data_IF_973045624503
#
_entry.id   IF_973045624503
#
_cell.length_a   1.000
_cell.length_b   1.000
_cell.length_c   1.000
_cell.angle_alpha   90.00
_cell.angle_beta   90.00
_cell.angle_gamma   90.00
#
_symmetry.space_group_name_H-M   'P 1'
#
loop_
_entity.id
_entity.type
_entity.pdbx_description
1 polymer ?
#
# COMPACT_ATOMS: atom_id res chain seq x y z
N UNK A 1 5.68 12.99 37.97
CA UNK A 1 6.08 13.26 37.08
C UNK A 1 5.03 13.08 35.99
N UNK A 2 5.12 15.31 35.23
CA UNK A 2 4.50 15.87 34.78
C UNK A 2 4.30 15.28 33.22
N UNK A 3 3.60 14.78 32.57
CA UNK A 3 3.49 14.67 31.37
C UNK A 3 3.53 15.76 30.50
N UNK A 4 4.73 16.36 30.14
CA UNK A 4 4.90 17.34 29.08
C UNK A 4 4.63 17.21 28.11
N UNK A 5 3.38 16.84 27.55
CA UNK A 5 2.77 16.92 26.19
C UNK A 5 3.61 17.65 25.19
N UNK A 6 4.70 17.23 24.81
CA UNK A 6 5.73 17.71 23.54
C UNK A 6 4.59 18.34 22.42
N UNK A 7 4.72 19.12 21.59
CA UNK A 7 4.08 19.66 20.25
C UNK A 7 3.61 18.51 19.52
N UNK A 8 2.38 18.31 19.40
CA UNK A 8 1.57 17.36 18.48
C UNK A 8 1.14 17.76 17.83
N UNK A 9 1.03 17.46 16.25
CA UNK A 9 0.28 18.52 15.08
C UNK A 9 -0.55 16.87 14.69
N UNK A 10 -1.47 17.36 14.23
CA UNK A 10 -2.65 16.83 13.37
C UNK A 10 -2.94 16.92 11.99
N UNK A 11 -3.09 16.28 11.29
CA UNK A 11 -2.89 16.65 9.64
C UNK A 11 -4.76 15.74 9.32
N UNK A 12 -5.26 16.31 8.36
CA UNK A 12 -6.67 15.82 8.33
C UNK A 12 -6.77 15.88 6.31
N UNK A 13 -7.25 14.94 6.05
CA UNK A 13 -7.61 14.95 4.20
C UNK A 13 -8.86 14.22 4.34
N UNK A 14 -9.29 15.15 3.10
CA UNK A 14 -10.44 14.65 2.74
C UNK A 14 -10.02 14.13 1.08
N UNK A 15 -10.94 13.62 0.14
CA UNK A 15 -11.30 13.86 -1.21
C UNK A 15 -12.21 13.09 -1.82
N UNK A 16 -12.35 13.54 -3.03
CA UNK A 16 -13.27 12.79 -3.87
C UNK A 16 -12.48 12.55 -5.59
N UNK A 17 -12.19 11.23 -5.92
CA UNK A 17 -11.50 11.08 -6.85
C UNK A 17 -11.89 10.22 -8.13
N UNK A 18 -11.74 10.40 -8.94
CA UNK A 18 -12.15 9.88 -10.20
C UNK A 18 -11.79 7.85 -9.69
N UNK A 19 -13.26 7.21 -10.25
CA UNK A 19 -12.67 5.40 -9.87
C UNK A 19 -12.02 5.24 -11.00
N UNK A 20 -11.55 3.81 -10.83
CA UNK A 20 -10.78 2.76 -11.47
C UNK A 20 -12.15 2.54 -13.04
N UNK A 21 -12.79 3.08 -12.76
CA UNK A 21 -13.71 2.57 -13.97
C UNK A 21 -14.31 3.60 -15.09
N UNK A 22 -13.90 3.42 -15.92
CA UNK A 22 -14.40 4.66 -16.95
C UNK A 22 -16.05 5.06 -17.20
N UNK A 23 -16.67 3.90 -17.13
CA UNK A 23 -18.57 4.14 -16.69
C UNK A 23 -18.87 4.57 -15.48
N UNK A 24 -17.82 4.80 -14.15
CA UNK A 24 -18.74 4.81 -12.80
C UNK A 24 -19.29 5.98 -12.99
N UNK A 25 -20.76 5.81 -12.21
CA UNK A 25 -21.34 7.50 -11.48
C UNK A 25 -21.16 8.10 -10.75
N UNK A 26 -20.72 7.46 -9.50
CA UNK A 26 -20.08 8.40 -8.23
C UNK A 26 -18.51 8.02 -8.14
N UNK A 27 -18.04 9.06 -7.64
CA UNK A 27 -16.62 9.40 -7.38
C UNK A 27 -16.31 8.29 -6.17
N UNK A 28 -14.60 8.13 -6.07
CA UNK A 28 -14.43 6.77 -5.27
C UNK A 28 -14.65 8.24 -3.89
N UNK A 29 -14.17 8.02 -2.65
CA UNK A 29 -14.15 8.82 -1.38
C UNK A 29 -12.67 7.98 -1.14
N UNK A 30 -12.26 9.34 -0.87
CA UNK A 30 -10.51 8.66 0.46
C UNK A 30 -10.06 9.77 1.61
N UNK A 31 -10.53 9.64 2.66
CA UNK A 31 -9.91 10.46 4.21
C UNK A 31 -8.66 9.87 4.68
N UNK A 32 -7.81 10.71 5.65
CA UNK A 32 -7.18 9.92 6.43
C UNK A 32 -6.73 10.70 7.35
N UNK A 33 -5.75 10.53 8.72
CA UNK A 33 -5.50 11.48 9.34
C UNK A 33 -4.06 10.99 9.40
N UNK A 34 -3.27 12.06 10.44
CA UNK A 34 -2.29 11.55 10.43
C UNK A 34 -1.48 12.63 11.78
N UNK A 35 -0.81 11.57 12.63
CA UNK A 35 -0.71 12.37 14.29
C UNK A 35 1.31 12.72 13.96
N UNK A 36 1.59 13.36 14.99
CA UNK A 36 2.85 13.35 14.15
C UNK A 36 3.19 13.99 15.71
N UNK A 37 4.03 13.65 16.42
CA UNK A 37 4.87 13.64 17.97
C UNK A 37 6.52 14.44 17.43
N UNK A 38 6.28 15.83 17.62
CA UNK A 38 7.25 17.14 16.96
C UNK A 38 8.32 16.71 18.04
N UNK A 39 8.45 16.36 19.18
CA UNK A 39 9.47 16.15 20.42
C UNK A 39 10.43 15.05 19.96
N UNK A 40 9.77 14.08 19.30
CA UNK A 40 10.07 13.02 19.07
C UNK A 40 10.58 12.54 17.39
N UNK A 41 11.87 12.90 17.48
CA UNK A 41 12.63 12.86 15.92
C UNK A 41 13.64 11.99 15.53
N UNK A 42 13.70 11.38 14.54
CA UNK A 42 15.25 10.08 14.36
C UNK A 42 15.22 10.38 12.72
N UNK A 43 16.70 9.40 12.36
CA UNK A 43 17.04 9.73 11.04
C UNK A 43 16.39 8.82 9.89
N UNK A 44 16.15 8.94 8.79
CA UNK A 44 15.02 7.90 7.92
C UNK A 44 15.80 8.34 6.62
N UNK A 45 16.21 7.76 6.23
CA UNK A 45 16.41 7.30 4.51
C UNK A 45 15.35 7.31 3.50
N UNK A 46 14.75 7.65 2.60
CA UNK A 46 13.94 7.22 2.22
C UNK A 46 14.18 7.14 0.71
N UNK A 47 13.95 6.13 0.22
CA UNK A 47 14.79 4.93 -1.16
C UNK A 47 16.12 5.25 -0.81
N UNK A 48 16.91 5.37 -1.94
CA UNK A 48 18.35 5.92 -2.23
C UNK A 48 18.94 7.07 -1.95
N UNK A 49 18.13 8.28 -2.02
CA UNK A 49 18.13 9.20 -2.28
C UNK A 49 17.90 10.55 -1.24
N UNK A 50 17.11 10.26 -0.59
CA UNK A 50 16.66 11.42 0.65
C UNK A 50 16.89 11.07 1.96
N UNK A 51 18.25 11.58 2.76
CA UNK A 51 17.82 10.86 4.40
C UNK A 51 17.70 12.31 4.94
N UNK A 52 16.27 12.47 5.82
CA UNK A 52 16.17 13.88 6.69
C UNK A 52 15.73 13.01 8.29
N UNK A 53 15.64 14.18 8.65
CA UNK A 53 15.22 13.92 10.28
C UNK A 53 13.87 14.03 10.25
N UNK A 54 13.18 13.30 10.66
CA UNK A 54 11.77 12.64 10.57
C UNK A 54 10.89 12.69 12.18
N UNK A 55 9.58 13.48 12.15
CA UNK A 55 8.97 13.15 13.56
C UNK A 55 8.67 11.73 13.42
N UNK A 56 8.20 11.00 14.62
CA UNK A 56 7.60 10.12 14.75
C UNK A 56 5.70 10.42 14.40
N UNK A 57 5.18 9.46 13.72
CA UNK A 57 4.33 9.45 13.12
C UNK A 57 3.91 7.98 13.21
N UNK A 58 1.92 8.45 13.61
CA UNK A 58 0.52 7.27 12.85
C UNK A 58 -0.13 8.35 11.60
N UNK A 59 -0.15 7.38 10.75
CA UNK A 59 -1.40 7.82 9.83
C UNK A 59 -2.34 6.96 9.99
N UNK A 60 -3.81 7.25 9.60
CA UNK A 60 -4.73 6.01 9.01
C UNK A 60 -5.24 6.68 7.83
N UNK A 61 -5.12 5.50 6.98
CA UNK A 61 -6.13 6.33 5.80
C UNK A 61 -7.44 5.24 5.01
N UNK A 62 -8.39 5.51 4.42
CA UNK A 62 -9.15 5.06 4.04
C UNK A 62 -10.09 4.97 2.43
N UNK A 63 -10.41 4.75 1.99
CA UNK A 63 -11.25 4.24 0.58
C UNK A 63 -12.31 3.57 0.38
N UNK A 64 -13.76 4.12 0.23
CA UNK A 64 -14.68 3.67 0.03
C UNK A 64 -15.46 4.07 -1.84
N UNK A 65 -15.46 2.81 -2.43
CA UNK A 65 -16.03 2.94 -3.83
C UNK A 65 -17.02 1.36 -4.14
N UNK A 66 -17.82 2.24 -5.35
CA UNK A 66 -18.71 1.43 -6.05
C UNK A 66 -18.20 0.59 -7.23
N UNK A 67 -18.28 -0.29 -7.36
CA UNK A 67 -17.69 -0.98 -8.64
C UNK A 67 -18.92 -1.81 -9.68
N UNK A 68 -18.93 -1.66 -10.44
CA UNK A 68 -20.23 -1.83 -11.25
C UNK A 68 -19.81 -2.57 -12.21
N UNK A 69 -20.52 -3.95 -13.13
CA UNK A 69 -19.61 -4.28 -14.46
C UNK A 69 -21.56 -4.39 -15.01
N UNK A 70 -21.45 -4.56 -16.27
CA UNK A 70 -22.71 -5.37 -17.02
C UNK A 70 -23.10 -7.00 -16.25
N UNK A 71 -23.70 -7.72 -15.98
CA UNK A 71 -24.17 -8.88 -15.67
C UNK A 71 -23.50 -9.85 -17.24
N UNK A 72 -22.88 -10.96 -16.41
CA UNK A 72 -22.50 -11.85 -17.27
C UNK A 72 -23.81 -12.87 -17.82
N UNK A 73 -24.81 -11.82 -18.79
CA UNK A 73 -25.47 -12.78 -19.74
C UNK A 73 -25.30 -13.04 -21.11
N UNK A 74 -25.71 -14.15 -22.09
CA UNK A 74 -24.96 -14.31 -23.24
C UNK A 74 -25.47 -13.58 -23.71
N UNK A 75 -26.09 -12.41 -24.15
CA UNK A 75 -26.30 -11.18 -24.91
C UNK A 75 -26.33 -10.09 -24.30
N UNK A 76 -24.74 -9.51 -23.56
CA UNK A 76 -24.46 -8.34 -22.69
C UNK A 76 -25.12 -7.19 -23.11
N UNK A 77 -24.78 -6.90 -24.85
CA UNK A 77 -25.16 -5.59 -25.17
C UNK A 77 -26.89 -5.34 -25.17
N UNK A 78 -27.61 -6.37 -24.83
CA UNK A 78 -29.37 -6.25 -24.86
C UNK A 78 -29.53 -5.99 -23.62
N UNK A 79 -28.32 -6.35 -22.24
CA UNK A 79 -28.99 -6.10 -20.70
C UNK A 79 -28.28 -4.76 -20.28
N UNK A 80 -29.52 -4.06 -20.03
CA UNK A 80 -29.13 -2.59 -19.12
C UNK A 80 -28.89 -3.12 -17.45
N UNK A 81 -28.93 -4.72 -16.94
CA UNK A 81 -28.97 -4.69 -15.66
C UNK A 81 -27.56 -4.56 -15.38
N UNK A 82 -27.09 -3.72 -14.43
CA UNK A 82 -25.95 -3.81 -13.79
C UNK A 82 -25.66 -4.64 -12.81
N UNK A 83 -24.06 -5.35 -12.37
CA UNK A 83 -23.93 -5.74 -11.12
C UNK A 83 -23.20 -5.41 -10.15
N UNK A 84 -23.14 -4.99 -8.87
CA UNK A 84 -22.15 -4.02 -8.45
C UNK A 84 -21.29 -4.68 -6.86
N UNK A 85 -20.44 -4.46 -6.67
CA UNK A 85 -19.61 -4.62 -5.07
C UNK A 85 -19.35 -3.12 -4.79
N UNK A 86 -19.16 -3.62 -3.40
CA UNK A 86 -18.72 -2.39 -2.98
C UNK A 86 -16.98 -2.33 -2.52
N UNK A 87 -16.53 -1.78 -2.80
CA UNK A 87 -15.09 -1.73 -3.13
C UNK A 87 -14.55 -0.77 -1.93
N UNK A 88 -13.46 -1.06 -1.25
CA UNK A 88 -12.99 -0.58 0.51
C UNK A 88 -11.91 -0.91 0.63
N UNK A 89 -10.62 0.02 1.39
CA UNK A 89 -9.67 -0.32 1.88
C UNK A 89 -9.13 0.57 2.63
N UNK A 90 -8.30 0.02 4.03
CA UNK A 90 -7.86 1.17 5.15
C UNK A 90 -6.13 0.99 5.16
N UNK A 91 -5.32 2.32 5.78
CA UNK A 91 -4.42 2.02 5.81
C UNK A 91 -3.73 2.35 7.12
N UNK A 92 -2.93 1.64 7.62
CA UNK A 92 -2.39 1.91 8.81
C UNK A 92 -0.04 2.56 8.77
N UNK A 93 0.27 3.88 8.74
CA UNK A 93 1.30 3.96 8.47
C UNK A 93 1.98 4.56 9.64
N UNK A 94 3.27 4.56 10.06
CA UNK A 94 3.82 4.17 11.27
C UNK A 94 5.40 4.95 11.20
N UNK A 95 5.75 5.48 11.52
CA UNK A 95 7.38 6.38 11.50
C UNK A 95 7.91 6.25 13.11
N UNK A 96 8.83 5.71 13.61
CA UNK A 96 9.11 5.55 15.25
C UNK A 96 10.55 5.49 15.10
N UNK A 97 11.20 6.44 15.67
CA UNK A 97 12.52 6.44 15.91
C UNK A 97 12.98 5.44 17.19
N UNK A 98 13.61 4.55 16.77
CA UNK A 98 13.55 3.77 18.05
C UNK A 98 15.00 4.43 18.88
N UNK A 99 15.47 4.63 18.20
CA UNK A 99 16.80 5.24 18.95
C UNK A 99 16.86 6.89 18.30
N UNK A 100 16.58 7.82 18.62
CA UNK A 100 16.41 9.02 18.50
C UNK A 100 17.55 9.50 18.12
N UNK A 101 18.16 10.77 17.87
CA UNK A 101 19.31 11.15 17.76
C UNK A 101 18.99 12.60 17.14
N UNK A 102 20.09 13.90 17.41
CA UNK A 102 19.42 15.10 17.15
C UNK A 102 19.94 15.08 15.79
N UNK A 103 19.72 16.63 15.07
CA UNK A 103 19.65 17.30 13.50
C UNK A 103 20.90 16.74 13.34
N UNK A 104 21.98 17.16 14.33
CA UNK A 104 23.56 17.49 13.65
C UNK A 104 24.59 16.43 14.26
N UNK A 105 23.42 14.98 14.47
CA UNK A 105 23.82 13.88 14.77
C UNK A 105 23.22 13.07 14.78
N UNK A 106 23.95 11.72 13.45
CA UNK A 106 22.97 10.78 12.82
C UNK A 106 23.78 9.20 13.32
N UNK A 107 25.16 9.26 14.14
CA UNK A 107 25.46 7.92 14.46
C UNK A 107 24.83 7.28 15.89
N UNK A 108 24.26 6.24 15.60
CA UNK A 108 24.05 5.31 16.60
C UNK A 108 22.40 5.58 16.14
N UNK A 109 21.94 6.00 15.47
CA UNK A 109 19.97 6.33 14.93
C UNK A 109 19.58 5.00 14.89
N UNK A 110 18.08 4.67 14.92
CA UNK A 110 17.97 3.99 14.72
C UNK A 110 16.56 4.18 14.28
N UNK A 111 15.10 3.84 13.13
CA UNK A 111 14.15 4.01 13.32
C UNK A 111 13.64 3.15 12.13
N UNK A 112 12.28 2.61 12.75
CA UNK A 112 11.81 1.82 12.13
C UNK A 112 10.12 2.77 11.14
N UNK A 113 9.95 2.12 10.34
CA UNK A 113 8.80 2.73 9.11
C UNK A 113 7.73 1.00 8.71
N UNK A 114 6.63 1.25 9.30
CA UNK A 114 5.60 0.42 8.65
C UNK A 114 4.55 0.61 7.80
N UNK A 115 4.04 -0.04 7.22
CA UNK A 115 2.50 0.05 6.54
C UNK A 115 1.83 -1.48 6.53
N UNK A 116 0.47 -0.83 6.62
CA UNK A 116 -0.71 -2.44 6.51
C UNK A 116 -1.59 -1.63 5.73
N UNK A 117 -1.78 -2.03 5.03
CA UNK A 117 -3.50 -2.04 4.23
C UNK A 117 -4.20 -3.13 4.01
N UNK A 118 -5.44 -3.29 4.34
CA UNK A 118 -6.16 -4.21 4.40
C UNK A 118 -7.57 -3.51 3.51
N UNK A 119 -8.41 -4.33 2.45
CA UNK A 119 -9.39 -3.50 1.83
C UNK A 119 -9.57 -4.65 0.83
N UNK A 120 -10.65 -4.75 -0.37
CA UNK A 120 -11.04 -5.07 -1.37
C UNK A 120 -11.13 -4.13 -2.25
N UNK A 121 -11.39 -5.05 -3.98
CA UNK A 121 -11.20 -3.43 -5.11
C UNK A 121 -10.63 -2.53 -4.81
N UNK A 122 -9.10 -2.95 -4.30
CA UNK A 122 -8.38 -1.98 -4.36
C UNK A 122 -6.84 -1.84 -5.30
N UNK A 123 -6.71 -3.04 -5.81
CA UNK A 123 -5.85 -3.14 -6.83
C UNK A 123 -5.26 -2.20 -7.36
N UNK A 124 -6.01 -1.03 -8.37
CA UNK A 124 -5.63 -0.37 -9.16
C UNK A 124 -4.92 0.48 -8.10
N UNK A 125 -4.78 0.82 -7.01
CA UNK A 125 -3.82 1.39 -6.32
C UNK A 125 -2.49 0.89 -6.21
N UNK A 126 -1.83 -0.51 -6.59
CA UNK A 126 -1.04 -0.95 -6.29
C UNK A 126 -0.38 -1.33 -7.79
N UNK A 127 0.75 -0.87 -8.60
CA UNK A 127 0.99 -0.92 -9.63
C UNK A 127 1.01 -2.88 -10.21
N UNK A 128 0.14 -3.01 -11.05
CA UNK A 128 -0.20 -4.36 -11.34
C UNK A 128 -0.16 -5.40 -10.80
N UNK A 129 -0.49 -5.39 -9.16
CA UNK A 129 -1.47 -5.91 -8.08
C UNK A 129 -2.69 -6.89 -8.92
N UNK A 130 -2.35 -8.10 -9.16
CA UNK A 130 -3.67 -8.95 -9.49
C UNK A 130 -3.60 -10.34 -9.50
N UNK A 131 -2.86 -10.85 -8.77
CA UNK A 131 -2.28 -12.30 -8.31
C UNK A 131 -2.48 -13.47 -9.52
N UNK A 132 -2.32 -12.80 -10.73
CA UNK A 132 -2.04 -14.01 -11.96
C UNK A 132 -3.58 -13.93 -12.51
N UNK A 133 -4.42 -13.14 -11.68
CA UNK A 133 -5.58 -12.84 -12.54
C UNK A 133 -5.72 -12.80 -13.65
N UNK A 134 -6.57 -13.32 -14.90
CA UNK A 134 -7.37 -13.54 -16.06
C UNK A 134 -8.54 -13.63 -16.29
N UNK A 135 -9.23 -12.67 -17.00
CA UNK A 135 -10.33 -12.64 -17.56
C UNK A 135 -10.40 -14.25 -18.24
N UNK A 136 -11.64 -14.94 -17.75
CA UNK A 136 -11.77 -16.09 -18.76
C UNK A 136 -11.93 -15.66 -20.19
N UNK A 137 -11.61 -16.83 -21.40
CA UNK A 137 -11.46 -16.65 -22.63
C UNK A 137 -12.78 -17.08 -23.39
N UNK A 138 -14.22 -17.65 -22.52
CA UNK A 138 -15.33 -17.75 -22.70
C UNK A 138 -15.98 -16.62 -22.51
N UNK A 139 -15.58 -15.50 -22.79
CA UNK A 139 -16.60 -14.39 -22.53
C UNK A 139 -17.61 -14.27 -23.33
N UNK A 140 -19.10 -13.69 -23.15
CA UNK A 140 -19.96 -13.24 -24.22
C UNK A 140 -19.17 -12.58 -24.86
N UNK A 141 -19.84 -12.67 -26.50
CA UNK A 141 -19.15 -11.67 -27.44
C UNK A 141 -19.36 -10.01 -26.76
N UNK A 142 -18.71 -10.06 -27.28
CA UNK A 142 -19.34 -8.12 -26.94
C UNK A 142 -18.94 -7.40 -25.66
N UNK A 143 -18.38 -8.73 -24.50
CA UNK A 143 -18.82 -7.91 -23.05
C UNK A 143 -17.41 -7.02 -22.76
N UNK A 144 -17.60 -5.89 -22.51
CA UNK A 144 -17.05 -4.73 -22.20
C UNK A 144 -16.56 -5.13 -21.12
N UNK A 145 -14.95 -4.99 -20.91
CA UNK A 145 -13.81 -5.13 -19.84
C UNK A 145 -13.88 -4.02 -19.17
N UNK A 146 -14.45 -3.31 -18.46
CA UNK A 146 -14.32 -1.69 -17.91
C UNK A 146 -13.91 -1.77 -16.52
N UNK A 147 -13.40 -2.82 -15.98
CA UNK A 147 -12.52 -3.18 -14.86
C UNK A 147 -11.34 -3.72 -14.82
N UNK A 148 -10.60 -3.19 -14.04
CA UNK A 148 -8.89 -3.66 -14.01
C UNK A 148 -9.50 -5.55 -13.36
N UNK A 149 -8.45 -6.33 -13.80
CA UNK A 149 -7.82 -7.47 -13.30
C UNK A 149 -7.33 -6.90 -11.83
N UNK A 150 -7.84 -7.77 -10.76
CA UNK A 150 -7.55 -8.31 -9.40
C UNK A 150 -8.74 -7.34 -8.70
N UNK A 151 -9.61 -6.15 -9.48
CA UNK A 151 -10.32 -5.54 -8.53
C UNK A 151 -11.21 -6.11 -8.03
N UNK A 152 -12.66 -6.55 -8.89
CA UNK A 152 -13.76 -7.69 -8.84
C UNK A 152 -13.83 -8.28 -9.95
N UNK A 153 -14.74 -9.49 -9.73
CA UNK A 153 -15.04 -10.20 -11.21
C UNK A 153 -15.92 -11.09 -10.48
N UNK A 154 -16.42 -11.89 -11.60
CA UNK A 154 -17.31 -12.82 -11.23
C UNK A 154 -16.97 -13.95 -10.23
N UNK A 155 -17.40 -14.54 -9.08
CA UNK A 155 -16.76 -16.28 -8.61
C UNK A 155 -17.37 -17.75 -9.20
N UNK A 156 -16.86 -18.47 -8.97
CA UNK A 156 -17.15 -19.95 -9.30
C UNK A 156 -19.09 -20.01 -9.63
N UNK A 157 -19.92 -19.15 -8.60
CA UNK A 157 -20.89 -19.13 -8.64
C UNK A 157 -21.77 -17.94 -9.08
N UNK A 158 -20.69 -17.26 -9.80
CA UNK A 158 -21.24 -16.18 -10.76
C UNK A 158 -21.53 -14.55 -10.07
N UNK A 159 -21.57 -14.59 -9.15
CA UNK A 159 -22.27 -13.56 -8.35
C UNK A 159 -20.78 -12.17 -8.21
N UNK A 160 -20.75 -11.49 -8.81
CA UNK A 160 -19.84 -10.42 -8.91
C UNK A 160 -19.49 -9.90 -7.25
N UNK A 161 -18.19 -9.80 -7.26
CA UNK A 161 -17.42 -9.38 -5.53
C UNK A 161 -16.36 -8.83 -5.86
N UNK A 162 -15.72 -8.08 -5.11
CA UNK A 162 -14.42 -7.53 -4.94
C UNK A 162 -13.39 -8.76 -4.32
N UNK A 163 -12.36 -8.58 -5.26
CA UNK A 163 -10.98 -9.07 -4.86
C UNK A 163 -10.47 -9.04 -3.37
N UNK A 164 -10.14 -9.36 -2.24
CA UNK A 164 -9.27 -8.77 -1.19
C UNK A 164 -8.07 -8.83 -1.41
N UNK A 165 -7.73 -7.82 -0.59
CA UNK A 165 -5.99 -7.87 -0.17
C UNK A 165 -5.81 -7.13 0.84
N UNK A 166 -4.80 -8.38 1.49
CA UNK A 166 -3.64 -7.78 2.69
C UNK A 166 -2.20 -7.33 2.70
N UNK A 167 -1.71 -6.46 2.66
CA UNK A 167 -0.46 -5.66 2.47
C UNK A 167 0.29 -5.26 3.24
N UNK A 168 1.59 -5.96 3.60
CA UNK A 168 2.78 -5.47 4.95
C UNK A 168 3.35 -5.13 4.47
N UNK A 169 4.14 -4.03 5.10
CA UNK A 169 5.99 -3.68 4.66
C UNK A 169 6.17 -3.13 6.00
N UNK A 170 7.49 -3.31 6.59
CA UNK A 170 8.59 -2.90 7.86
C UNK A 170 9.39 -2.46 6.80
N UNK A 171 10.04 -1.64 7.55
CA UNK A 171 11.25 -1.27 7.26
C UNK A 171 12.43 -0.91 8.94
N UNK A 172 13.27 -1.51 8.89
CA UNK A 172 14.37 -0.88 9.63
C UNK A 172 15.66 -0.30 8.99
N UNK A 173 16.00 0.88 10.15
CA UNK A 173 17.34 1.71 9.52
C UNK A 173 18.02 1.75 10.21
N UNK A 174 19.39 1.61 10.62
CA UNK A 174 20.59 1.90 11.88
C UNK A 174 21.87 2.57 10.87
N UNK A 175 21.98 3.72 11.72
CA UNK A 175 23.10 4.69 11.30
C UNK A 175 23.92 4.38 11.77
N UNK A 176 25.35 3.35 11.28
CA UNK A 176 26.39 3.26 12.61
C UNK A 176 27.35 4.73 13.01
N UNK A 177 27.71 3.98 14.15
CA UNK A 177 28.52 5.21 14.67
C UNK A 177 30.12 5.55 13.48
N UNK A 178 31.13 5.94 13.97
CA UNK A 178 30.29 7.64 14.62
C UNK A 178 29.32 8.52 14.40
N UNK A 179 29.41 8.76 13.08
CA UNK A 179 29.01 10.19 12.58
C UNK A 179 27.52 9.27 11.30
N UNK A 180 27.35 7.80 11.52
CA UNK A 180 26.38 7.83 10.35
C UNK A 180 26.37 7.88 9.37
N UNK A 181 27.46 7.81 8.51
CA UNK A 181 27.77 7.97 7.12
C UNK A 181 27.86 6.32 6.90
N UNK A 182 27.52 5.31 7.49
CA UNK A 182 27.28 4.21 6.69
C UNK A 182 26.07 3.64 7.66
N UNK A 183 25.12 2.99 6.84
CA UNK A 183 23.49 2.55 7.49
C UNK A 183 23.39 0.89 7.02
N UNK A 184 22.35 0.46 7.93
CA UNK A 184 21.87 -0.50 7.67
C UNK A 184 20.43 -0.25 7.18
N UNK A 185 19.99 -0.79 6.47
CA UNK A 185 18.73 -1.31 5.98
C UNK A 185 17.95 -2.96 6.02
N UNK A 186 17.22 -3.01 6.20
CA UNK A 186 16.54 -4.13 6.43
C UNK A 186 14.83 -3.51 6.06
N UNK A 187 13.63 -4.36 4.72
CA UNK A 187 13.05 -4.38 4.57
C UNK A 187 12.29 -5.53 4.66
N UNK A 188 11.33 -6.04 4.44
CA UNK A 188 10.03 -6.86 4.71
C UNK A 188 8.64 -6.73 3.98
N UNK A 189 8.16 -7.23 3.47
CA UNK A 189 6.93 -6.65 2.25
C UNK A 189 6.10 -8.36 2.14
N UNK A 190 4.73 -8.43 2.29
CA UNK A 190 4.14 -9.22 2.28
C UNK A 190 2.68 -8.97 1.57
N UNK A 191 2.32 -9.59 0.37
CA UNK A 191 0.72 -9.27 0.26
C UNK A 191 0.30 -10.51 0.38
N UNK A 192 -1.00 -10.77 0.25
CA UNK A 192 -2.07 -12.17 0.02
C UNK A 192 -3.44 -11.28 -0.01
N UNK A 193 -3.80 -12.37 -0.65
CA UNK A 193 -5.19 -12.08 -1.06
C UNK A 193 -5.92 -13.42 -0.23
N UNK A 194 -6.95 -13.25 0.85
CA UNK A 194 -8.06 -14.34 1.42
C UNK A 194 -9.05 -15.24 0.52
N UNK A 195 -9.28 -14.43 -0.95
CA UNK A 195 -10.34 -15.06 -1.83
C UNK A 195 -9.84 -15.24 -3.30
N UNK A 196 -9.03 -14.78 -3.47
CA UNK A 196 -8.48 -14.59 -5.10
C UNK A 196 -8.52 -16.19 -5.49
N UNK A 197 -8.66 -17.30 -5.33
CA UNK A 197 -9.29 -18.67 -5.75
C UNK A 197 -10.44 -18.64 -5.86
N UNK A 198 -11.26 -17.54 -5.71
CA UNK A 198 -12.92 -17.84 -5.87
C UNK A 198 -12.97 -17.30 -7.21
N UNK A 199 -11.71 -17.11 -8.02
CA UNK A 199 -12.21 -15.84 -9.64
C UNK A 199 -11.95 -17.12 -10.28
N UNK A 200 -11.03 -18.20 -10.27
CA UNK A 200 -10.12 -18.76 -11.16
C UNK A 200 -9.29 -20.31 -10.89
N UNK A 201 -8.91 -20.55 -11.39
CA UNK A 201 -8.28 -22.08 -11.76
C UNK A 201 -6.88 -21.47 -10.48
N UNK A 202 -6.88 -22.33 -9.78
CA UNK A 202 -5.67 -22.32 -8.26
C UNK A 202 -4.56 -22.19 -9.20
N UNK A 203 -4.20 -22.97 -10.23
CA UNK A 203 -2.54 -23.44 -11.16
C UNK A 203 -1.94 -22.06 -11.56
N UNK A 204 -3.55 -21.05 -11.88
CA UNK A 204 -2.87 -19.71 -12.61
C UNK A 204 -2.67 -18.15 -11.67
N UNK A 205 -3.22 -18.48 -10.45
CA UNK A 205 -3.00 -17.84 -9.35
C UNK A 205 -2.92 -17.94 -8.22
N UNK A 206 -2.26 -16.54 -7.97
CA UNK A 206 -1.29 -16.25 -6.29
C UNK A 206 -1.55 -15.89 -5.62
N UNK A 207 -2.03 -16.33 -4.36
CA UNK A 207 -2.59 -15.76 -3.28
C UNK A 207 -1.82 -15.04 -2.10
N UNK A 208 -0.35 -15.36 -1.85
CA UNK A 208 0.62 -14.86 -1.60
C UNK A 208 2.03 -14.71 -1.96
N UNK A 209 2.51 -13.25 -1.71
CA UNK A 209 3.91 -12.86 -2.08
C UNK A 209 4.80 -12.58 -0.69
N UNK A 210 5.98 -12.89 -0.79
CA UNK A 210 6.98 -12.33 0.92
C UNK A 210 8.07 -11.92 0.26
N UNK A 211 8.43 -11.16 0.57
CA UNK A 211 10.19 -10.29 -0.08
C UNK A 211 10.52 -9.83 1.18
N UNK A 212 12.00 -9.86 1.35
CA UNK A 212 12.87 -9.14 2.53
C UNK A 212 14.09 -9.22 1.36
N UNK A 213 14.73 -7.94 1.66
CA UNK A 213 16.14 -7.32 1.60
C UNK A 213 16.66 -6.50 2.72
N UNK A 214 17.91 -6.72 2.98
CA UNK A 214 18.92 -6.43 3.23
C UNK A 214 20.18 -5.00 2.32
N UNK A 215 20.37 -3.87 3.29
CA UNK A 215 21.43 -3.30 2.17
C UNK A 215 22.32 -2.65 3.31
N UNK A 216 23.24 -2.51 2.94
CA UNK A 216 24.38 -1.60 3.26
C UNK A 216 24.59 -0.10 2.41
N UNK A 217 24.84 0.76 3.30
CA UNK A 217 24.85 1.95 2.43
C UNK A 217 26.15 2.77 2.97
N UNK A 218 26.52 3.30 2.21
CA UNK A 218 27.73 4.48 2.39
C UNK A 218 27.46 5.86 2.17
N UNK A 219 27.61 7.48 2.28
CA UNK A 219 27.83 8.17 1.99
C UNK A 219 28.81 9.30 2.64
N UNK A 220 30.15 8.68 1.60
CA UNK A 220 31.03 9.83 2.27
C UNK A 220 30.53 11.29 2.52
N UNK A 221 30.11 11.54 1.41
CA UNK A 221 29.41 13.14 1.47
C UNK A 221 27.88 13.31 1.11
N UNK A 222 27.07 14.19 1.05
CA UNK A 222 25.94 14.21 1.04
C UNK A 222 25.52 14.20 -0.18
N UNK A 223 26.27 14.90 -1.26
CA UNK A 223 26.00 14.56 -2.39
C UNK A 223 26.51 12.91 -3.56
N UNK A 224 27.17 12.77 -2.42
CA UNK A 224 27.37 10.33 -2.96
C UNK A 224 27.28 9.67 -2.08
N UNK A 225 26.68 8.79 -2.56
CA UNK A 225 25.88 7.61 -2.00
C UNK A 225 26.12 6.52 -2.71
N UNK A 226 26.62 5.11 -1.91
CA UNK A 226 26.68 3.82 -2.37
C UNK A 226 25.72 3.07 -1.71
N UNK A 227 25.24 1.76 -2.26
CA UNK A 227 24.77 0.75 -1.71
C UNK A 227 24.93 -0.84 -2.39
N UNK A 228 25.19 -1.36 -1.55
CA UNK A 228 25.02 -3.11 -1.98
C UNK A 228 23.70 -3.67 -0.99
N UNK A 229 23.10 -4.52 -2.19
CA UNK A 229 21.72 -5.04 -1.40
C UNK A 229 21.79 -6.33 -1.82
N UNK A 230 20.84 -7.01 -1.14
CA UNK A 230 20.65 -8.46 -1.46
C UNK A 230 19.03 -8.92 -0.97
N UNK A 231 18.32 -9.48 -1.66
CA UNK A 231 16.98 -9.42 -1.81
C UNK A 231 16.44 -10.98 -1.85
#
# INVERSE_FOLDING_TARGET
RELDWEPASLVLALAAVRPPQSAAALPDLQAGTRLLIDGWKGWHTSGSTSTKHVAASLALSGTVRKLEVPALVPNPSSSTAAVSAVGWGVSADAVLPILPRPEDDRGNALTAVASWITGQGISDLFTRLNGGFRFPASLPPGYPLEIERGLAWFDEAGEFKAIQWRMGRANLQYFLPPAGQVWLSANVSSIRSPNIFQFGPRASLWDHMVWAEGALFWAPVPALRFAVAYD
#
